data_IF_806183342262
#
_entry.id   IF_806183342262
#
_cell.length_a   1.000
_cell.length_b   1.000
_cell.length_c   1.000
_cell.angle_alpha   90.00
_cell.angle_beta   90.00
_cell.angle_gamma   90.00
#
_symmetry.space_group_name_H-M   'P 1'
#
loop_
_entity.id
_entity.type
_entity.pdbx_description
1 polymer ?
#
# COMPACT_ATOMS: atom_id res chain seq x y z
N UNK A 1 -11.46 -14.00 -7.88
CA UNK A 1 -10.29 -13.28 -7.50
C UNK A 1 -10.96 -11.45 -6.57
N UNK A 2 -9.98 -11.81 -5.90
CA UNK A 2 -10.19 -10.42 -5.00
C UNK A 2 -8.95 -9.60 -4.74
N UNK A 3 -8.77 -8.64 -4.02
CA UNK A 3 -7.74 -8.15 -3.43
C UNK A 3 -7.59 -7.38 -2.51
N UNK A 4 -6.61 -7.39 -1.53
CA UNK A 4 -6.03 -6.92 -0.44
C UNK A 4 -5.22 -5.40 -0.35
N UNK A 5 -5.28 -4.99 0.17
CA UNK A 5 -4.80 -3.62 0.72
C UNK A 5 -5.46 -2.57 1.47
N UNK A 6 -4.84 -0.91 1.51
CA UNK A 6 -5.27 -0.30 3.19
C UNK A 6 -4.16 -0.20 3.96
N UNK A 7 -5.28 0.29 4.73
CA UNK A 7 -4.10 0.70 6.05
C UNK A 7 -4.73 -0.73 7.50
N UNK A 8 -3.46 -0.76 8.04
CA UNK A 8 -3.74 -1.94 9.05
C UNK A 8 -4.28 -1.73 10.03
N UNK A 9 -5.60 -2.17 10.67
CA UNK A 9 -6.39 -2.34 11.24
C UNK A 9 -6.64 -3.45 12.00
N UNK A 10 -6.49 -3.10 13.51
CA UNK A 10 -6.66 -4.23 14.05
C UNK A 10 -8.30 -4.47 14.84
N UNK A 11 -8.19 -6.03 15.11
CA UNK A 11 -9.39 -6.82 15.28
C UNK A 11 -10.62 -5.58 16.17
N UNK A 12 -10.08 -5.35 17.61
CA UNK A 12 -10.83 -4.59 18.24
C UNK A 12 -11.97 -3.14 17.80
N UNK A 13 -10.70 -2.98 16.74
CA UNK A 13 -11.38 -1.77 16.17
C UNK A 13 -12.26 -1.47 14.56
N UNK A 14 -12.56 -2.55 14.44
CA UNK A 14 -13.37 -2.97 13.34
C UNK A 14 -14.83 -3.15 14.07
N UNK A 15 -15.64 -2.50 13.23
CA UNK A 15 -17.10 -1.88 13.25
C UNK A 15 -18.27 -2.51 12.58
N UNK A 16 -17.59 -2.84 11.45
CA UNK A 16 -18.25 -3.20 9.68
C UNK A 16 -17.78 -4.30 9.53
N UNK A 17 -18.50 -5.25 8.39
CA UNK A 17 -17.57 -5.92 7.82
C UNK A 17 -16.94 -5.31 6.69
N UNK A 18 -17.07 -4.10 6.09
CA UNK A 18 -16.18 -3.54 4.99
C UNK A 18 -15.25 -3.32 5.92
N UNK A 19 -14.64 -3.07 6.78
CA UNK A 19 -13.62 -2.70 7.66
C UNK A 19 -12.33 -3.90 7.67
N UNK A 20 -12.81 -5.12 7.54
CA UNK A 20 -12.07 -6.52 7.37
C UNK A 20 -11.34 -6.63 6.40
N UNK A 21 -12.00 -5.70 5.30
CA UNK A 21 -10.81 -5.86 3.75
C UNK A 21 -12.58 -6.17 3.14
N UNK A 22 -12.11 -6.54 1.49
CA UNK A 22 -12.60 -7.11 0.10
C UNK A 22 -13.54 -8.20 0.67
N UNK A 23 -14.69 -8.18 -0.30
CA UNK A 23 -15.82 -8.98 -0.32
C UNK A 23 -15.53 -10.40 -0.93
N UNK A 24 -15.86 -11.27 -0.27
CA UNK A 24 -15.86 -12.59 -0.98
C UNK A 24 -17.50 -13.20 -1.12
N UNK A 25 -17.48 -13.62 -2.45
CA UNK A 25 -18.88 -14.78 -2.57
C UNK A 25 -18.21 -15.64 -3.13
N UNK A 26 -18.93 -16.73 -2.20
CA UNK A 26 -18.85 -19.12 -2.68
C UNK A 26 -20.02 -18.99 -2.84
N UNK A 27 -20.94 -19.76 -4.04
CA UNK A 27 -21.51 -20.29 -4.53
C UNK A 27 -21.83 -21.58 -4.73
N UNK A 28 -22.34 -22.40 -3.61
CA UNK A 28 -22.45 -24.05 -4.38
C UNK A 28 -24.07 -24.29 -5.03
N UNK A 29 -23.99 -25.07 -5.98
CA UNK A 29 -25.42 -25.59 -6.34
C UNK A 29 -25.37 -26.99 -6.32
N UNK A 30 -26.75 -27.31 -5.21
CA UNK A 30 -26.90 -29.15 -4.94
C UNK A 30 -28.69 -28.90 -5.68
N UNK A 31 -27.97 -30.21 -6.79
CA UNK A 31 -29.15 -30.51 -7.71
C UNK A 31 -29.52 -31.97 -7.10
N UNK A 32 -30.62 -31.94 -6.76
CA UNK A 32 -31.37 -33.55 -6.39
C UNK A 32 -31.42 -34.39 -7.48
N UNK A 33 -30.83 -35.68 -7.31
CA UNK A 33 -31.07 -36.83 -8.44
C UNK A 33 -31.93 -38.22 -7.74
N UNK A 34 -32.54 -37.60 -8.39
CA UNK A 34 -34.15 -38.69 -8.44
C UNK A 34 -35.20 -38.23 -7.51
N UNK A 35 -35.93 -38.63 -6.82
CA UNK A 35 -36.92 -38.56 -6.33
C UNK A 35 -36.19 -38.64 -4.21
N UNK A 36 -37.22 -37.05 -3.87
CA UNK A 36 -36.73 -36.32 -2.30
C UNK A 36 -36.28 -37.68 -1.50
N UNK A 37 -35.26 -37.17 -0.58
CA UNK A 37 -35.10 -38.05 1.00
C UNK A 37 -36.47 -38.61 1.73
N UNK A 38 -37.60 -37.78 1.26
CA UNK A 38 -38.47 -38.14 2.13
C UNK A 38 -38.36 -38.60 3.63
N UNK A 39 -37.66 -37.83 4.13
CA UNK A 39 -37.46 -38.35 5.80
C UNK A 39 -36.30 -38.80 5.96
N UNK A 40 -35.59 -39.50 5.51
CA UNK A 40 -34.83 -40.56 6.00
C UNK A 40 -33.64 -40.56 5.98
N UNK A 41 -33.41 -39.28 6.22
CA UNK A 41 -32.22 -38.24 6.06
C UNK A 41 -32.32 -36.61 5.74
N UNK A 42 -30.82 -36.15 5.80
CA UNK A 42 -30.27 -34.89 6.15
C UNK A 42 -29.41 -34.99 5.36
N UNK A 43 -29.31 -33.90 4.26
CA UNK A 43 -28.23 -33.97 3.29
C UNK A 43 -27.54 -32.46 3.90
N UNK A 44 -26.35 -32.50 4.25
CA UNK A 44 -25.52 -31.53 4.67
C UNK A 44 -24.15 -31.18 4.13
N UNK A 45 -24.12 -29.74 3.49
CA UNK A 45 -23.04 -29.25 3.27
C UNK A 45 -21.91 -28.84 4.50
N UNK A 46 -20.53 -29.55 4.68
CA UNK A 46 -19.39 -29.29 5.34
C UNK A 46 -18.39 -28.49 4.56
N UNK A 47 -18.21 -27.85 4.71
CA UNK A 47 -16.98 -26.58 4.21
C UNK A 47 -16.10 -27.11 5.07
N UNK A 48 -14.80 -27.19 4.88
CA UNK A 48 -13.32 -27.30 5.46
C UNK A 48 -12.71 -25.85 5.16
N UNK A 49 -13.34 -24.86 5.89
CA UNK A 49 -12.94 -23.13 5.61
C UNK A 49 -11.81 -22.84 6.09
N UNK A 50 -10.77 -22.12 5.46
CA UNK A 50 -9.57 -21.45 5.77
C UNK A 50 -9.84 -20.49 6.79
N UNK A 51 -9.89 -20.66 8.20
CA UNK A 51 -10.46 -19.50 9.01
C UNK A 51 -9.05 -18.57 9.34
N UNK A 52 -7.78 -19.50 9.50
CA UNK A 52 -7.03 -18.74 10.33
C UNK A 52 -5.44 -19.12 9.78
N UNK A 53 -4.42 -18.12 9.47
CA UNK A 53 -3.22 -18.58 9.37
C UNK A 53 -2.59 -19.96 10.51
N UNK A 54 -1.86 -20.01 9.97
CA UNK A 54 -0.69 -20.93 11.15
C UNK A 54 -0.17 -19.79 12.54
N UNK A 55 -0.11 -18.68 12.15
CA UNK A 55 0.27 -18.08 13.66
C UNK A 55 -1.15 -17.60 14.52
N UNK A 56 -2.32 -17.78 14.19
CA UNK A 56 -3.27 -17.66 14.60
C UNK A 56 -4.20 -16.37 14.26
N UNK A 57 -3.89 -15.58 13.43
CA UNK A 57 -4.44 -14.70 12.42
C UNK A 57 -5.21 -14.68 11.85
N UNK A 58 -6.87 -14.31 11.55
CA UNK A 58 -7.05 -14.32 10.49
C UNK A 58 -7.11 -14.53 9.06
N UNK A 59 -7.87 -15.20 8.14
CA UNK A 59 -7.54 -15.52 7.10
C UNK A 59 -8.48 -15.02 6.12
N UNK A 60 -9.37 -16.06 6.21
CA UNK A 60 -10.88 -15.73 5.26
C UNK A 60 -11.81 -15.63 6.38
N UNK A 61 -12.30 -14.42 6.74
CA UNK A 61 -13.67 -14.18 7.57
C UNK A 61 -15.36 -14.61 7.13
N UNK A 62 -15.94 -15.53 7.56
CA UNK A 62 -17.05 -15.81 7.18
C UNK A 62 -18.16 -15.14 7.57
N UNK A 63 -19.16 -13.89 7.12
CA UNK A 63 -20.03 -13.17 7.55
C UNK A 63 -21.24 -13.27 7.46
N UNK A 64 -21.77 -14.40 6.44
CA UNK A 64 -23.24 -14.84 6.46
C UNK A 64 -23.08 -15.95 5.58
N UNK A 65 -23.98 -16.90 5.91
CA UNK A 65 -24.07 -18.38 4.76
C UNK A 65 -25.83 -18.29 4.87
N UNK A 66 -26.39 -18.16 3.57
CA UNK A 66 -27.58 -18.34 3.29
C UNK A 66 -28.03 -19.28 1.94
N UNK A 67 -29.04 -20.11 2.56
CA UNK A 67 -29.62 -21.34 1.26
C UNK A 67 -30.40 -20.66 0.78
N UNK A 68 -30.59 -20.86 -0.43
CA UNK A 68 -31.91 -20.20 -1.47
C UNK A 68 -32.34 -21.47 -2.03
N UNK A 69 -33.42 -21.88 -1.85
CA UNK A 69 -34.36 -22.94 -2.45
C UNK A 69 -35.51 -22.37 -2.92
N UNK A 70 -37.05 -22.97 -2.48
CA UNK A 70 -38.26 -22.32 -2.39
C UNK A 70 -38.14 -21.45 -1.95
N UNK A 71 -37.24 -20.82 -0.60
CA UNK A 71 -37.23 -19.68 0.15
C UNK A 71 -35.69 -19.44 0.52
N UNK A 72 -35.49 -18.72 1.29
CA UNK A 72 -34.35 -18.52 1.25
C UNK A 72 -34.14 -18.18 3.32
N UNK A 73 -32.98 -18.95 3.83
CA UNK A 73 -33.06 -18.53 5.21
C UNK A 73 -31.60 -18.70 5.77
N UNK A 74 -30.88 -18.25 6.69
CA UNK A 74 -29.93 -18.54 7.23
C UNK A 74 -29.20 -19.88 7.84
N UNK A 75 -28.00 -20.05 7.61
CA UNK A 75 -27.63 -21.53 8.27
C UNK A 75 -26.33 -20.94 9.16
N UNK A 76 -26.61 -21.52 10.36
CA UNK A 76 -25.21 -20.97 11.41
C UNK A 76 -24.74 -22.25 12.02
N UNK A 77 -23.85 -22.69 11.55
CA UNK A 77 -22.83 -24.20 11.90
C UNK A 77 -22.58 -23.79 13.61
N UNK A 78 -21.92 -25.04 14.07
CA UNK A 78 -22.17 -25.31 15.57
C UNK A 78 -20.64 -24.15 16.00
N UNK A 79 -20.77 -23.93 17.11
CA UNK A 79 -19.62 -22.94 17.74
C UNK A 79 -19.34 -21.78 17.49
N UNK A 80 -20.06 -21.39 16.88
CA UNK A 80 -20.09 -19.41 16.89
C UNK A 80 -19.33 -18.92 15.43
N UNK A 81 -19.08 -20.26 14.78
CA UNK A 81 -18.05 -19.62 13.82
C UNK A 81 -18.40 -18.44 12.64
N UNK A 82 -19.57 -18.43 12.34
CA UNK A 82 -20.17 -17.13 11.28
C UNK A 82 -19.87 -15.86 11.70
N UNK A 83 -19.56 -14.33 11.29
CA UNK A 83 -19.78 -13.43 12.16
C UNK A 83 -19.34 -13.14 13.33
N UNK A 84 -18.11 -14.15 14.20
CA UNK A 84 -17.91 -13.97 15.63
C UNK A 84 -18.19 -12.61 16.42
N UNK A 85 -17.18 -11.90 15.95
CA UNK A 85 -17.64 -10.45 16.04
C UNK A 85 -18.49 -9.52 15.43
N UNK A 86 -19.36 -10.20 15.55
CA UNK A 86 -20.54 -9.35 15.15
C UNK A 86 -20.93 -8.34 14.29
N UNK A 87 -19.89 -8.07 13.73
CA UNK A 87 -19.63 -7.17 12.66
C UNK A 87 -21.09 -6.59 12.07
N UNK A 88 -21.47 -5.18 11.26
CA UNK A 88 -22.48 -4.74 11.01
C UNK A 88 -22.37 -5.19 9.66
N UNK A 89 -23.18 -5.80 8.95
CA UNK A 89 -23.11 -6.12 7.75
C UNK A 89 -24.00 -5.29 6.77
N UNK A 90 -23.21 -4.60 6.43
CA UNK A 90 -23.96 -4.07 5.03
C UNK A 90 -24.90 -4.35 4.03
N UNK A 91 -26.17 -4.17 4.01
CA UNK A 91 -27.13 -4.43 3.03
C UNK A 91 -27.33 -4.21 1.71
N UNK A 92 -26.90 -5.34 1.03
CA UNK A 92 -26.93 -5.08 -0.51
C UNK A 92 -27.74 -3.68 -1.10
N UNK A 93 -29.24 -3.20 -0.33
CA UNK A 93 -29.70 -2.77 -0.57
C UNK A 93 -29.48 -1.11 -0.73
N UNK A 94 -28.43 -0.57 0.32
CA UNK A 94 -27.93 0.87 -0.15
C UNK A 94 -26.83 0.66 -0.86
N UNK A 95 -26.86 1.33 -2.07
CA UNK A 95 -26.06 1.44 -2.83
C UNK A 95 -24.80 3.01 -2.25
N UNK A 96 -23.78 2.52 -1.92
CA UNK A 96 -23.17 3.57 -1.80
C UNK A 96 -22.31 4.02 -2.52
N UNK A 97 -22.47 5.76 -3.02
CA UNK A 97 -22.39 6.48 -4.03
C UNK A 97 -20.74 5.71 -4.44
N UNK A 98 -20.54 4.89 -5.34
CA UNK A 98 -18.96 4.81 -6.21
C UNK A 98 -18.41 6.10 -6.05
N UNK A 99 -17.00 5.78 -5.75
CA UNK A 99 -15.84 7.23 -5.94
C UNK A 99 -15.58 7.05 -7.44
N UNK A 100 -16.57 7.95 -7.91
CA UNK A 100 -16.56 8.13 -9.09
C UNK A 100 -15.62 7.94 -9.99
N UNK A 101 -15.37 6.38 -10.71
CA UNK A 101 -14.63 6.18 -11.99
C UNK A 101 -14.13 7.72 -12.58
N UNK A 102 -12.87 7.86 -12.06
CA UNK A 102 -12.56 9.13 -13.03
C UNK A 102 -12.33 8.82 -14.69
N UNK A 103 -13.07 8.08 -15.44
CA UNK A 103 -12.92 8.18 -16.75
C UNK A 103 -12.56 9.59 -17.44
N UNK A 104 -10.88 9.25 -17.35
CA UNK A 104 -9.99 10.35 -18.33
C UNK A 104 -10.96 10.41 -20.02
N UNK A 105 -11.56 11.97 -19.70
CA UNK A 105 -11.89 12.15 -21.51
C UNK A 105 -10.85 12.10 -22.29
N UNK A 106 -10.57 11.21 -22.85
CA UNK A 106 -9.88 11.32 -23.89
C UNK A 106 -10.60 12.42 -25.31
N UNK A 107 -10.01 13.71 -25.05
CA UNK A 107 -10.33 14.49 -25.76
C UNK A 107 -9.55 13.53 -27.35
N UNK A 108 -10.31 13.73 -28.34
CA UNK A 108 -9.78 13.64 -30.07
C UNK A 108 -9.50 14.68 -30.90
N UNK A 109 -8.12 14.92 -30.91
CA UNK A 109 -7.52 15.75 -31.32
C UNK A 109 -6.06 15.92 -31.40
N UNK A 110 -5.13 15.46 -32.74
CA UNK A 110 -4.30 16.33 -33.33
C UNK A 110 -2.21 15.39 -33.14
N UNK A 111 -2.38 14.63 -33.67
CA UNK A 111 -0.88 14.33 -34.14
C UNK A 111 -0.03 13.58 -33.54
N UNK A 112 0.96 13.08 -34.49
CA UNK A 112 1.50 12.23 -34.55
C UNK A 112 3.07 12.28 -33.75
N UNK A 113 2.65 11.25 -32.77
CA UNK A 113 4.12 11.23 -32.29
C UNK A 113 4.14 9.53 -32.06
N UNK A 114 4.52 8.44 -32.08
CA UNK A 114 4.80 7.31 -31.95
C UNK A 114 5.38 7.06 -30.16
N UNK A 115 4.47 6.82 -29.12
CA UNK A 115 5.02 6.33 -27.71
C UNK A 115 6.46 5.85 -28.00
N UNK A 116 7.88 6.12 -27.60
CA UNK A 116 8.80 5.41 -27.42
C UNK A 116 8.27 4.00 -26.56
N UNK A 117 8.66 2.87 -27.52
CA UNK A 117 8.38 1.39 -26.86
C UNK A 117 9.23 1.69 -25.52
N UNK A 118 8.97 2.27 -24.19
CA UNK A 118 10.04 1.80 -22.90
C UNK A 118 9.78 0.55 -23.11
N UNK A 119 10.74 -0.21 -22.96
CA UNK A 119 10.95 -1.37 -22.51
C UNK A 119 10.42 -1.64 -21.42
N UNK A 120 9.28 -2.64 -21.40
CA UNK A 120 8.65 -2.98 -20.35
C UNK A 120 9.79 -3.33 -19.03
N UNK A 121 9.24 -2.76 -17.84
CA UNK A 121 9.97 -2.57 -16.59
C UNK A 121 9.81 -4.22 -16.07
N UNK A 122 11.24 -4.68 -16.31
CA UNK A 122 11.03 -6.23 -15.75
C UNK A 122 10.08 -6.60 -15.08
N UNK A 123 8.86 -7.36 -15.55
CA UNK A 123 8.12 -7.92 -14.87
C UNK A 123 8.37 -8.47 -13.39
N UNK A 124 8.60 -7.68 -12.87
CA UNK A 124 9.02 -8.81 -11.03
C UNK A 124 9.00 -9.88 -11.49
N UNK A 125 9.44 -10.62 -11.14
CA UNK A 125 8.62 -12.27 -11.14
C UNK A 125 7.32 -12.62 -10.50
N UNK A 126 6.26 -12.64 -10.99
CA UNK A 126 4.79 -12.48 -10.10
C UNK A 126 4.74 -13.90 -8.80
N UNK A 127 5.48 -13.01 -7.42
CA UNK A 127 5.35 -13.78 -6.45
C UNK A 127 3.94 -14.30 -6.11
N UNK A 128 4.00 -15.77 -5.82
CA UNK A 128 3.08 -16.62 -5.93
C UNK A 128 3.06 -17.13 -4.62
N UNK A 129 2.35 -17.78 -4.15
CA UNK A 129 1.86 -18.31 -2.63
C UNK A 129 0.72 -18.96 -2.59
N UNK A 130 0.25 -20.30 -2.01
CA UNK A 130 -1.15 -20.96 -1.91
C UNK A 130 -1.30 -21.49 -0.72
N UNK A 131 -1.66 -20.75 -0.10
CA UNK A 131 -2.21 -21.20 1.50
C UNK A 131 -3.31 -22.30 1.47
N UNK A 132 -3.31 -23.52 1.80
CA UNK A 132 -4.44 -24.65 1.86
C UNK A 132 -4.02 -25.43 3.59
N UNK A 133 -5.44 -26.41 3.83
CA UNK A 133 -5.37 -27.30 5.05
C UNK A 133 -4.39 -28.42 4.64
N UNK A 134 -4.28 -28.92 3.93
CA UNK A 134 -3.50 -30.18 3.48
C UNK A 134 -1.78 -29.66 3.70
N UNK A 135 -1.89 -28.30 3.09
CA UNK A 135 -0.19 -28.03 3.65
C UNK A 135 0.10 -28.01 5.05
N UNK A 136 -0.77 -27.39 5.75
CA UNK A 136 -0.35 -26.99 6.79
C UNK A 136 -0.24 -25.70 7.24
N UNK A 137 -0.42 -24.60 6.02
CA UNK A 137 -0.15 -23.49 6.08
C UNK A 137 -1.44 -22.64 6.49
N UNK A 138 -2.88 -23.15 6.20
CA UNK A 138 -4.04 -22.45 7.27
C UNK A 138 -4.49 -23.74 7.97
N UNK A 139 -4.75 -22.78 9.29
CA UNK A 139 -6.03 -23.67 9.87
C UNK A 139 -7.68 -23.39 9.67
N UNK A 140 -8.01 -24.52 9.45
CA UNK A 140 -9.07 -24.82 8.62
C UNK A 140 -10.27 -25.13 9.24
N UNK A 141 -11.66 -24.76 10.00
CA UNK A 141 -12.73 -25.00 10.85
C UNK A 141 -13.78 -25.84 9.74
N UNK A 142 -14.73 -26.46 10.23
CA UNK A 142 -15.64 -27.06 9.28
C UNK A 142 -17.00 -26.73 9.86
N UNK A 143 -17.64 -25.91 8.96
CA UNK A 143 -18.71 -25.19 8.87
C UNK A 143 -19.53 -26.26 8.03
N UNK A 144 -20.48 -26.98 8.82
CA UNK A 144 -21.65 -27.62 8.84
C UNK A 144 -22.79 -26.94 8.14
N UNK A 145 -23.81 -26.91 7.37
CA UNK A 145 -24.91 -26.51 6.85
C UNK A 145 -26.06 -27.79 6.31
N UNK A 146 -26.66 -27.89 7.44
CA UNK A 146 -28.18 -29.11 6.79
C UNK A 146 -28.89 -28.17 5.93
N UNK A 147 -29.21 -28.63 4.58
CA UNK A 147 -30.37 -28.57 3.57
C UNK A 147 -31.32 -28.99 3.70
N UNK A 148 -32.56 -28.51 3.38
CA UNK A 148 -33.74 -28.81 3.47
C UNK A 148 -33.99 -30.05 2.82
N UNK A 149 -34.89 -30.64 2.71
CA UNK A 149 -35.28 -32.00 2.06
C UNK A 149 -36.32 -31.10 0.63
N UNK A 150 -35.41 -30.66 -0.20
CA UNK A 150 -36.27 -30.08 -1.52
C UNK A 150 -36.45 -30.45 -3.00
N UNK A 151 -37.46 -31.05 -4.25
CA UNK A 151 -37.00 -31.49 -4.69
C UNK A 151 -36.55 -30.35 -5.78
N UNK A 152 -36.39 -29.15 -5.28
CA UNK A 152 -35.51 -28.48 -6.69
C UNK A 152 -34.33 -27.99 -6.07
N UNK A 153 -33.69 -27.69 -6.82
CA UNK A 153 -32.02 -27.43 -7.07
C UNK A 153 -31.96 -26.14 -6.16
N UNK A 154 -30.91 -26.42 -4.60
CA UNK A 154 -30.57 -26.01 -3.59
C UNK A 154 -29.34 -24.57 -3.75
N UNK A 155 -29.14 -23.74 -3.75
CA UNK A 155 -27.98 -22.63 -3.86
C UNK A 155 -27.85 -22.23 -2.27
N UNK A 156 -26.30 -22.68 -2.00
CA UNK A 156 -25.92 -22.39 -0.75
C UNK A 156 -24.48 -21.11 -0.99
N UNK A 157 -25.14 -19.81 -0.66
CA UNK A 157 -24.25 -18.80 -0.68
C UNK A 157 -23.56 -18.25 0.09
N UNK A 158 -22.10 -18.49 0.40
CA UNK A 158 -21.01 -18.02 1.59
C UNK A 158 -20.58 -16.89 1.24
N UNK A 159 -21.07 -15.80 2.22
CA UNK A 159 -20.36 -13.89 2.21
C UNK A 159 -19.25 -14.56 3.14
N UNK A 160 -18.68 -14.05 2.86
CA UNK A 160 -17.07 -14.04 3.57
C UNK A 160 -15.93 -12.78 3.13
N UNK A 161 -15.22 -12.41 3.79
CA UNK A 161 -14.00 -11.34 3.44
C UNK A 161 -12.55 -11.45 3.68
N UNK A 162 -11.83 -11.08 2.46
CA UNK A 162 -10.31 -11.23 3.08
C UNK A 162 -10.34 -10.33 4.30
N UNK A 163 -9.15 -10.96 5.33
CA UNK A 163 -8.48 -10.12 6.41
C UNK A 163 -8.07 -9.24 6.20
N UNK A 164 -7.63 -7.71 5.42
CA UNK A 164 -6.84 -7.65 4.86
C UNK A 164 -5.50 -6.96 6.30
N UNK A 165 -5.38 -6.74 7.25
CA UNK A 165 -4.35 -6.67 7.87
C UNK A 165 -3.48 -7.82 7.95
N UNK A 166 -4.24 -9.34 7.74
CA UNK A 166 -3.42 -10.20 7.48
C UNK A 166 -2.09 -10.22 6.35
N UNK A 167 -3.09 -10.22 5.44
CA UNK A 167 -2.05 -9.93 3.97
C UNK A 167 -1.17 -9.04 3.76
N UNK A 168 -1.77 -7.67 4.50
CA UNK A 168 -0.82 -6.55 4.17
C UNK A 168 0.24 -6.68 5.46
N UNK A 169 0.25 -7.21 6.54
CA UNK A 169 1.53 -7.90 7.60
C UNK A 169 2.03 -8.86 7.20
N UNK A 170 2.02 -9.78 6.32
CA UNK A 170 2.42 -11.02 6.61
C UNK A 170 2.62 -11.76 5.09
N UNK A 171 1.85 -11.21 4.05
CA UNK A 171 1.71 -11.63 2.60
C UNK A 171 2.27 -10.68 1.48
N UNK A 172 2.80 -9.25 1.98
CA UNK A 172 2.93 -7.69 1.19
C UNK A 172 4.09 -8.29 0.20
N UNK A 173 4.27 -9.06 0.55
CA UNK A 173 5.75 -9.20 -0.43
C UNK A 173 5.33 -10.56 -2.12
N UNK A 174 4.22 -10.86 -1.87
CA UNK A 174 3.51 -11.79 -2.70
C UNK A 174 2.39 -11.00 -3.60
N UNK A 175 2.72 -11.11 -4.69
CA UNK A 175 2.03 -10.29 -5.97
C UNK A 175 0.33 -10.89 -5.57
N UNK A 176 0.34 -12.46 -5.29
CA UNK A 176 -0.89 -12.89 -5.47
C UNK A 176 -0.88 -13.92 -4.35
N UNK A 177 -1.97 -14.27 -3.87
CA UNK A 177 -1.92 -15.60 -2.62
C UNK A 177 -3.14 -16.12 -3.13
N UNK A 178 -2.68 -17.42 -3.07
CA UNK A 178 -4.31 -18.07 -3.59
C UNK A 178 -4.85 -18.72 -1.74
N UNK A 179 -5.90 -19.06 -1.73
CA UNK A 179 -6.34 -19.78 -0.72
C UNK A 179 -7.45 -20.66 -1.19
N UNK A 180 -7.25 -22.33 -0.96
CA UNK A 180 -8.05 -23.16 -1.36
C UNK A 180 -8.79 -23.85 -0.29
N UNK A 181 -9.92 -24.10 -0.37
CA UNK A 181 -10.77 -25.21 0.66
C UNK A 181 -11.40 -26.16 -0.30
N UNK A 182 -12.05 -26.63 0.80
CA UNK A 182 -13.17 -27.92 0.50
C UNK A 182 -14.20 -27.84 0.48
N UNK A 183 -15.33 -28.56 0.01
CA UNK A 183 -16.61 -28.77 0.19
C UNK A 183 -17.08 -29.83 -0.17
N UNK A 184 -17.65 -30.35 1.10
CA UNK A 184 -18.30 -32.06 0.96
C UNK A 184 -19.82 -31.89 1.23
N UNK A 185 -20.82 -32.60 0.68
CA UNK A 185 -21.62 -33.05 0.67
C UNK A 185 -22.12 -34.69 0.63
N UNK A 186 -22.71 -34.35 1.85
CA UNK A 186 -22.61 -35.99 2.32
C UNK A 186 -24.30 -36.04 3.04
N UNK A 187 -24.54 -37.38 2.99
CA UNK A 187 -25.76 -37.81 4.10
C UNK A 187 -25.68 -38.12 5.57
N UNK A 188 -26.44 -37.33 6.71
CA UNK A 188 -26.88 -37.58 8.04
C UNK A 188 -27.82 -38.20 8.13
N UNK A 189 -27.71 -39.72 8.17
CA UNK A 189 -29.41 -40.46 9.19
C UNK A 189 -29.05 -41.45 9.84
N UNK A 190 -29.71 -41.77 10.55
CA UNK A 190 -29.68 -42.95 12.13
C UNK A 190 -30.30 -44.01 10.91
N UNK A 191 -30.85 -44.01 9.77
CA UNK A 191 -30.61 -45.33 9.04
C UNK A 191 -29.49 -46.02 8.75
N UNK A 192 -28.58 -46.81 8.48
CA UNK A 192 -28.00 -47.82 7.89
C UNK A 192 -27.72 -48.38 7.27
N UNK A 193 -28.83 -48.30 6.22
CA UNK A 193 -29.24 -49.25 5.32
C UNK A 193 -29.00 -48.13 4.05
N UNK A 194 -29.54 -46.58 4.93
CA UNK A 194 -29.10 -45.79 3.59
C UNK A 194 -28.16 -45.15 3.45
N UNK A 195 -26.83 -44.99 2.95
CA UNK A 195 -26.25 -43.80 2.40
C UNK A 195 -25.97 -43.25 0.83
N UNK A 196 -25.01 -42.52 1.13
CA UNK A 196 -24.84 -41.33 0.17
C UNK A 196 -23.13 -41.31 -0.02
N UNK A 197 -22.81 -41.82 -1.34
CA UNK A 197 -21.73 -41.20 -1.33
C UNK A 197 -20.87 -40.01 -1.33
N UNK A 198 -20.25 -39.53 -0.94
CA UNK A 198 -19.45 -38.19 -0.13
C UNK A 198 -19.30 -37.55 -1.08
N UNK A 199 -19.96 -36.20 -2.29
CA UNK A 199 -19.55 -35.46 -3.33
C UNK A 199 -18.69 -34.65 -3.21
N UNK A 200 -17.08 -34.33 -3.15
CA UNK A 200 -16.46 -33.39 -2.67
C UNK A 200 -15.83 -32.15 -3.88
N UNK A 201 -16.19 -31.31 -3.64
CA UNK A 201 -15.51 -30.30 -4.95
C UNK A 201 -14.33 -28.92 -3.78
N UNK A 202 -13.61 -28.76 -5.23
CA UNK A 202 -12.53 -27.65 -4.25
C UNK A 202 -13.48 -26.43 -4.58
N UNK A 203 -12.80 -25.56 -3.67
CA UNK A 203 -12.48 -23.89 -4.30
C UNK A 203 -11.83 -22.89 -3.83
N UNK A 204 -11.09 -22.05 -4.92
CA UNK A 204 -10.24 -21.60 -4.41
C UNK A 204 -10.75 -19.72 -4.52
N UNK A 205 -9.69 -19.15 -4.23
CA UNK A 205 -9.81 -17.64 -4.20
C UNK A 205 -8.35 -17.59 -4.53
N UNK A 206 -7.95 -16.61 -5.60
CA UNK A 206 -6.74 -15.71 -6.17
C UNK A 206 -6.75 -14.52 -5.46
N UNK A 207 -6.23 -13.94 -4.46
CA UNK A 207 -6.01 -12.54 -3.54
C UNK A 207 -4.42 -11.61 -3.78
N UNK A 208 -5.23 -10.67 -5.23
CA UNK A 208 -3.92 -10.00 -5.48
C UNK A 208 -3.72 -8.74 -4.57
N UNK A 209 -2.39 -8.62 -4.39
CA UNK A 209 -2.10 -7.50 -3.77
C UNK A 209 -2.93 -6.30 -4.79
N UNK A 210 -3.01 -5.13 -4.44
CA UNK A 210 -3.05 -3.95 -4.03
C UNK A 210 -1.56 -3.36 -4.67
N UNK A 211 -1.56 -2.96 -5.21
CA UNK A 211 -0.61 -2.84 -6.56
C UNK A 211 -0.45 -1.10 -5.74
N UNK A 212 -0.12 -0.52 -4.81
CA UNK A 212 0.37 0.97 -5.20
C UNK A 212 2.19 0.72 -5.82
N UNK A 213 1.82 1.48 -7.14
CA UNK A 213 2.65 1.57 -8.12
C UNK A 213 3.86 2.49 -7.18
N UNK A 214 4.32 1.77 -6.17
CA UNK A 214 6.21 2.62 -5.76
C UNK A 214 6.41 2.12 -7.79
N UNK A 215 6.95 3.55 -8.06
CA UNK A 215 7.64 4.30 -8.43
C UNK A 215 8.77 3.54 -8.20
N UNK A 216 9.78 2.27 -9.13
CA UNK A 216 10.83 2.03 -8.73
C UNK A 216 11.57 3.46 -8.18
N UNK A 217 12.10 3.89 -6.81
CA UNK A 217 13.05 5.04 -6.58
C UNK A 217 14.08 4.02 -6.56
N UNK A 218 14.36 2.88 -7.36
CA UNK A 218 16.03 2.47 -8.15
C UNK A 218 15.86 3.06 -9.35
N UNK A 219 16.30 4.77 -8.94
CA UNK A 219 17.21 6.00 -9.89
C UNK A 219 18.01 5.08 -10.25
N UNK A 220 18.58 4.47 -11.08
CA UNK A 220 19.90 3.62 -11.78
C UNK A 220 20.94 4.75 -11.29
N UNK A 221 22.12 4.42 -11.30
CA UNK A 221 23.14 5.26 -10.89
C UNK A 221 24.05 6.06 -11.60
N UNK A 222 23.18 5.82 -12.91
CA UNK A 222 24.32 6.45 -14.47
C UNK A 222 23.30 7.63 -14.87
N UNK A 223 21.90 7.69 -14.06
CA UNK A 223 21.05 8.48 -14.59
C UNK A 223 21.74 9.95 -13.67
N UNK A 224 21.78 9.66 -12.51
CA UNK A 224 22.84 10.67 -11.40
C UNK A 224 24.16 11.10 -11.96
N UNK A 225 25.04 10.16 -12.75
CA UNK A 225 26.33 10.31 -13.12
C UNK A 225 25.80 11.17 -14.58
N UNK A 226 24.77 10.71 -15.36
CA UNK A 226 24.69 12.13 -16.38
C UNK A 226 23.96 13.20 -15.84
N UNK A 227 22.77 13.72 -15.26
CA UNK A 227 23.13 14.70 -14.21
C UNK A 227 23.99 15.65 -13.53
N UNK A 228 24.55 15.18 -12.95
CA UNK A 228 25.69 15.74 -12.69
C UNK A 228 26.80 16.10 -14.10
N UNK A 229 27.03 15.08 -14.51
CA UNK A 229 27.93 15.61 -16.05
C UNK A 229 27.43 16.81 -16.81
N UNK A 230 25.38 16.82 -17.13
CA UNK A 230 24.81 18.12 -17.72
C UNK A 230 25.12 18.99 -17.12
N UNK A 231 24.72 19.07 -15.57
CA UNK A 231 24.69 20.63 -14.62
C UNK A 231 26.24 20.52 -14.91
N UNK A 232 27.37 20.12 -14.67
CA UNK A 232 28.49 20.54 -15.08
C UNK A 232 29.15 21.18 -16.08
N UNK A 233 28.90 20.79 -17.35
CA UNK A 233 28.58 20.89 -18.38
C UNK A 233 28.11 22.38 -18.41
N UNK A 234 26.70 22.45 -18.20
CA UNK A 234 25.91 23.75 -18.55
C UNK A 234 26.42 24.73 -17.43
N UNK A 235 27.25 24.49 -16.23
CA UNK A 235 27.87 25.22 -15.31
C UNK A 235 29.14 26.40 -15.80
N UNK A 236 30.24 25.10 -16.78
CA UNK A 236 31.28 25.89 -17.54
C UNK A 236 31.01 26.55 -18.95
N UNK A 237 29.81 26.21 -19.45
CA UNK A 237 29.10 27.01 -20.37
C UNK A 237 28.77 28.52 -19.69
N UNK A 238 28.34 28.57 -18.92
CA UNK A 238 28.34 29.94 -18.64
C UNK A 238 28.71 30.69 -17.82
N UNK A 239 30.11 30.24 -17.28
CA UNK A 239 30.89 30.59 -16.77
C UNK A 239 31.95 31.05 -18.18
N UNK A 240 31.86 30.01 -18.76
CA UNK A 240 32.40 30.76 -20.42
C UNK A 240 32.05 32.32 -21.64
N UNK A 241 30.52 32.18 -20.82
CA UNK A 241 29.88 33.09 -21.05
C UNK A 241 29.58 34.73 -20.84
N UNK A 242 29.97 34.43 -19.43
CA UNK A 242 29.89 35.35 -18.36
C UNK A 242 31.76 35.91 -18.56
N UNK A 243 32.54 35.01 -18.67
CA UNK A 243 33.83 35.46 -19.22
C UNK A 243 34.55 36.17 -20.21
N UNK A 244 33.55 35.60 -21.35
CA UNK A 244 33.78 36.35 -22.89
C UNK A 244 32.38 37.46 -22.83
N UNK A 245 31.43 37.65 -22.22
CA UNK A 245 30.74 38.47 -21.72
C UNK A 245 31.31 39.82 -21.06
N UNK A 246 32.75 39.84 -20.34
CA UNK A 246 33.56 40.53 -19.92
C UNK A 246 33.32 40.83 -18.64
N UNK A 247 31.65 40.36 -17.41
CA UNK A 247 31.30 40.62 -16.39
C UNK A 247 31.97 40.91 -15.58
N UNK A 248 33.25 40.18 -15.41
CA UNK A 248 34.52 39.90 -14.39
C UNK A 248 35.51 40.83 -14.84
N UNK A 249 34.81 42.09 -15.35
CA UNK A 249 36.25 43.37 -15.07
C UNK A 249 36.17 43.67 -13.75
N UNK A 250 37.35 43.78 -12.78
CA UNK A 250 37.13 44.39 -11.67
C UNK A 250 37.00 45.61 -11.82
N UNK A 251 35.99 46.31 -11.26
CA UNK A 251 35.88 47.38 -11.31
C UNK A 251 36.87 48.31 -10.49
N UNK A 252 38.16 48.79 -10.83
CA UNK A 252 39.68 49.19 -10.89
C UNK A 252 39.42 50.72 -9.77
N UNK A 253 38.46 50.67 -8.82
CA UNK A 253 37.83 51.83 -8.32
C UNK A 253 39.44 52.27 -7.37
N UNK A 254 40.92 51.62 -7.62
CA UNK A 254 41.81 52.37 -6.63
C UNK A 254 42.85 53.33 -7.66
N UNK A 255 42.18 53.88 -8.54
CA UNK A 255 42.71 55.55 -9.16
C UNK A 255 42.37 56.57 -8.88
N UNK A 256 41.71 56.48 -7.87
CA UNK A 256 41.20 57.83 -7.49
C UNK A 256 41.51 57.95 -6.09
N UNK A 257 42.73 58.07 -5.61
CA UNK A 257 43.38 58.55 -4.26
C UNK A 257 43.51 60.06 -4.34
N UNK A 258 43.24 60.84 -3.56
CA UNK A 258 43.55 62.78 -3.96
C UNK A 258 44.89 62.22 -2.66
N UNK A 259 45.85 62.79 -3.93
CA UNK A 259 47.57 62.59 -2.64
C UNK A 259 47.51 64.27 -2.38
N UNK A 260 47.38 63.76 -0.70
CA UNK A 260 47.24 64.56 0.48
C UNK A 260 48.68 65.56 0.28
N UNK A 261 49.11 66.40 0.08
CA UNK A 261 50.27 66.57 0.40
C UNK A 261 50.40 67.10 1.95
N UNK A 262 51.01 66.20 2.61
CA UNK A 262 51.61 66.81 4.02
C UNK A 262 52.41 68.10 3.97
N UNK A 263 51.93 69.51 4.44
CA UNK A 263 52.31 70.97 4.58
C UNK A 263 53.08 70.31 6.14
N UNK A 264 53.97 70.33 6.27
CA UNK A 264 55.30 70.06 7.24
C UNK A 264 54.74 71.37 8.35
N UNK A 265 54.08 71.48 9.36
CA UNK A 265 54.09 72.65 9.95
C UNK A 265 55.35 72.67 10.55
N UNK A 266 55.92 73.78 11.03
CA UNK A 266 57.33 73.94 11.84
C UNK A 266 56.72 73.85 13.29
N UNK A 267 57.80 73.06 13.95
CA UNK A 267 57.90 72.53 15.68
C UNK A 267 58.21 73.72 16.36
N UNK A 268 57.47 75.15 16.07
CA UNK A 268 57.74 76.22 16.52
C UNK A 268 56.29 76.62 17.88
N UNK A 269 55.39 76.81 16.86
CA UNK A 269 54.09 76.78 17.71
C UNK A 269 53.32 75.77 18.58
N UNK A 270 53.64 75.11 19.23
CA UNK A 270 53.18 73.72 20.06
C UNK A 270 53.18 74.44 22.09
N UNK A 271 52.18 74.90 22.33
CA UNK A 271 51.71 75.48 23.54
C UNK A 271 51.18 73.98 24.31
N UNK A 272 51.52 74.50 25.31
CA UNK A 272 51.81 72.49 25.89
C UNK A 272 50.15 72.94 26.74
N UNK A 273 49.44 71.49 26.75
CA UNK A 273 47.88 71.65 27.11
C UNK A 273 48.48 71.80 29.16
N UNK A 274 47.70 72.00 29.68
CA UNK A 274 47.97 72.20 30.93
C UNK A 274 46.75 71.37 31.79
N UNK A 275 47.82 70.52 33.06
CA UNK A 275 46.77 69.29 34.03
C UNK A 275 46.57 68.10 32.87
N UNK A 276 47.26 67.13 33.67
CA UNK A 276 46.97 66.11 33.53
C UNK A 276 45.91 65.13 34.62
N UNK A 277 44.71 64.91 33.72
CA UNK A 277 43.86 63.89 34.32
C UNK A 277 43.76 63.02 33.20
N UNK A 278 44.35 61.48 33.72
CA UNK A 278 44.41 60.29 32.87
C UNK A 278 42.84 60.05 32.53
N UNK A 279 42.33 59.84 31.16
CA UNK A 279 41.13 59.18 31.14
C UNK A 279 41.43 57.69 30.20
N UNK A 280 41.16 56.64 31.62
CA UNK A 280 41.09 54.91 31.46
C UNK A 280 41.10 55.21 29.68
N UNK A 281 42.38 54.26 29.23
CA UNK A 281 42.08 53.55 27.50
C UNK A 281 40.90 52.67 27.66
N UNK A 282 39.98 52.68 26.72
CA UNK A 282 39.34 52.00 26.49
C UNK A 282 39.50 50.90 25.74
N UNK A 283 38.99 49.74 25.36
CA UNK A 283 39.23 48.29 25.71
C UNK A 283 39.42 48.06 24.02
N UNK A 284 38.65 49.04 23.16
CA UNK A 284 38.54 48.10 21.96
C UNK A 284 39.51 48.95 20.81
N UNK A 285 40.58 49.68 21.00
CA UNK A 285 41.50 49.83 20.14
C UNK A 285 42.24 48.22 19.58
N UNK A 286 41.79 48.25 18.40
CA UNK A 286 42.91 47.21 18.00
C UNK A 286 44.04 47.46 17.14
N UNK A 287 45.20 46.94 17.83
CA UNK A 287 46.81 47.20 17.30
C UNK A 287 46.57 46.73 16.19
N UNK A 288 46.88 47.44 15.25
CA UNK A 288 47.26 47.31 13.98
C UNK A 288 48.73 46.88 13.76
N UNK A 289 48.71 45.57 13.06
CA UNK A 289 50.45 45.06 13.29
C UNK A 289 50.64 45.00 11.83
N UNK A 290 51.75 46.24 11.75
CA UNK A 290 52.63 46.50 10.54
C UNK A 290 53.28 45.43 10.51
N UNK A 291 53.51 44.50 9.43
CA UNK A 291 54.50 43.71 9.47
C UNK A 291 55.41 44.38 7.96
N UNK A 292 56.32 44.49 8.70
CA UNK A 292 57.52 45.30 7.64
C UNK A 292 58.06 44.11 6.79
N UNK A 293 58.54 44.40 5.77
CA UNK A 293 59.62 44.28 4.33
C UNK A 293 59.62 43.18 3.49
N UNK A 294 59.29 43.24 2.41
CA UNK A 294 60.34 43.25 1.35
C UNK A 294 61.35 41.90 1.31
N UNK A 295 61.12 41.19 0.12
CA UNK A 295 62.23 41.67 -1.08
C UNK A 295 61.28 41.27 -2.47
#
# INVERSE_FOLDING_TARGET
QSFFGGTVMGEAAMKTAEDVGSPLKYEFQVSPVGDGLAALGTLVLGLEWPYEVTNGKWLLYPTEITIHSNGSWPCQPSGNLVNPLNLTLSDPGVTPLSPQRRRRQLDPGGDQSSPPVTLAAAKKAKSETVLTCSNGRARCVWLECPLPDTSNITNVTVKARVWNSTFIEDYKDFDRVGVDGWATLFLRTSIPTINMENKTTWFSVDIDSELVEELPAEIELWLVLVAVGAGLLLLGLIILLLWKCDFFKPTRYYRIMPKYHAVRIREEDRYPPPGSTLPTKKHWVTSWQIRDRYY
#
